data_IF_301774058035
#
_entry.id   IF_301774058035
#
_cell.length_a   1.000
_cell.length_b   1.000
_cell.length_c   1.000
_cell.angle_alpha   90.00
_cell.angle_beta   90.00
_cell.angle_gamma   90.00
#
_symmetry.space_group_name_H-M   'P 1'
#
loop_
_entity.id
_entity.type
_entity.pdbx_description
1 polymer ?
#
# COMPACT_ATOMS: atom_id res chain seq x y z
N UNK A 1 12.94 18.85 9.28
CA UNK A 1 14.13 19.56 8.95
C UNK A 1 13.73 21.02 8.47
N UNK A 2 14.39 21.97 9.59
CA UNK A 2 14.04 23.17 8.82
C UNK A 2 14.51 23.26 7.03
N UNK A 3 13.54 24.05 6.57
CA UNK A 3 13.27 24.40 5.02
C UNK A 3 13.74 25.98 4.77
N UNK A 4 12.93 26.59 5.12
CA UNK A 4 13.13 28.26 4.96
C UNK A 4 12.90 28.55 6.14
N UNK A 5 13.38 29.99 6.56
CA UNK A 5 13.26 31.16 7.84
C UNK A 5 14.27 30.33 8.80
N UNK A 6 14.21 30.76 9.92
CA UNK A 6 15.00 30.34 11.24
C UNK A 6 13.89 30.84 12.52
N UNK A 7 13.60 29.22 13.13
CA UNK A 7 13.28 29.23 14.69
C UNK A 7 13.17 30.86 15.89
N UNK A 8 14.45 31.42 15.26
CA UNK A 8 13.99 32.50 16.27
C UNK A 8 12.89 33.49 15.68
N UNK A 9 12.71 33.57 13.81
CA UNK A 9 11.76 34.64 13.40
C UNK A 9 10.80 34.33 13.36
N UNK A 10 9.98 32.62 13.85
CA UNK A 10 9.04 32.26 14.43
C UNK A 10 8.21 32.47 15.71
N UNK A 11 9.05 33.26 16.41
CA UNK A 11 8.44 33.38 17.52
C UNK A 11 8.56 34.73 17.70
N UNK A 12 8.57 35.34 16.56
CA UNK A 12 7.64 36.83 16.40
C UNK A 12 5.77 37.31 16.22
N UNK A 13 5.47 38.04 16.71
CA UNK A 13 4.07 38.53 16.60
C UNK A 13 3.67 38.46 15.44
N UNK A 14 2.32 37.65 15.28
CA UNK A 14 2.00 37.47 13.99
C UNK A 14 2.33 36.54 12.82
N UNK A 15 3.39 35.76 13.64
CA UNK A 15 4.63 34.80 12.47
C UNK A 15 3.17 33.39 13.12
N UNK A 16 3.98 32.70 11.91
CA UNK A 16 3.20 30.97 11.02
C UNK A 16 3.98 30.29 10.64
N UNK A 17 4.20 29.22 10.92
CA UNK A 17 4.95 28.19 10.54
C UNK A 17 3.83 27.20 9.76
N UNK A 18 4.25 26.86 8.45
CA UNK A 18 3.74 25.91 7.62
C UNK A 18 4.82 24.84 7.34
N UNK A 19 3.57 23.83 6.99
CA UNK A 19 4.62 22.68 6.31
C UNK A 19 4.94 22.60 5.28
N UNK A 20 6.53 21.78 4.48
CA UNK A 20 6.89 22.18 3.07
C UNK A 20 5.64 22.00 2.07
N UNK A 21 5.26 20.76 2.38
CA UNK A 21 3.97 20.20 1.13
C UNK A 21 2.93 21.30 1.19
N UNK A 22 2.54 21.86 2.37
CA UNK A 22 1.22 23.05 1.88
C UNK A 22 1.63 24.28 1.50
N UNK A 23 3.00 24.14 1.95
CA UNK A 23 3.71 25.43 0.99
C UNK A 23 3.89 25.40 -0.62
N UNK A 24 4.70 24.25 -0.75
CA UNK A 24 4.88 23.76 -2.26
C UNK A 24 3.05 23.91 -3.12
N UNK A 25 2.31 22.93 -2.47
CA UNK A 25 0.54 22.90 -2.80
C UNK A 25 0.09 24.00 -3.31
N UNK A 26 0.41 25.17 -1.97
CA UNK A 26 -0.29 26.64 -2.17
C UNK A 26 0.60 27.81 -2.54
N UNK A 27 1.68 27.34 -3.43
CA UNK A 27 2.34 28.23 -3.41
C UNK A 27 2.97 29.33 -2.35
N UNK A 28 3.39 29.36 -1.25
CA UNK A 28 3.15 29.59 -0.24
C UNK A 28 4.95 30.08 -0.32
N UNK A 29 5.09 31.28 -0.10
CA UNK A 29 6.81 31.69 0.39
C UNK A 29 6.73 32.22 1.32
N UNK A 30 8.51 32.40 2.01
CA UNK A 30 8.47 33.26 3.48
C UNK A 30 8.55 34.58 3.26
N UNK A 31 7.33 35.05 4.07
CA UNK A 31 7.03 36.31 3.95
C UNK A 31 5.91 36.66 3.71
N UNK A 32 5.38 35.70 2.90
CA UNK A 32 3.60 35.58 2.67
C UNK A 32 2.78 35.88 3.50
N UNK A 33 1.65 35.88 3.44
CA UNK A 33 0.64 36.26 4.23
C UNK A 33 -0.37 35.43 4.06
N UNK A 34 -0.41 34.69 4.59
CA UNK A 34 -1.76 33.68 5.20
C UNK A 34 -2.46 34.12 5.98
N UNK A 35 -3.61 34.39 4.81
CA UNK A 35 -5.53 34.40 5.82
C UNK A 35 -6.00 33.41 6.37
N UNK A 36 -5.90 33.21 8.09
CA UNK A 36 -6.77 32.25 8.93
C UNK A 36 -8.15 32.88 9.11
N UNK A 37 -8.91 32.10 8.45
CA UNK A 37 -10.38 31.82 9.22
C UNK A 37 -10.34 31.39 10.37
N UNK A 38 -10.67 31.89 11.44
CA UNK A 38 -11.30 31.43 12.94
C UNK A 38 -12.25 31.12 13.40
N UNK A 39 -12.70 30.10 13.65
CA UNK A 39 -14.33 30.32 13.79
C UNK A 39 -14.23 31.16 15.01
N UNK A 40 -15.80 31.75 15.37
CA UNK A 40 -16.23 33.00 16.30
C UNK A 40 -15.31 34.42 16.20
N UNK A 41 -13.87 34.38 15.40
CA UNK A 41 -12.93 35.39 15.63
C UNK A 41 -12.95 35.77 13.55
N UNK A 42 -13.11 35.61 13.27
CA UNK A 42 -12.99 35.88 11.46
C UNK A 42 -11.76 35.70 11.01
N UNK A 43 -11.72 36.50 10.20
CA UNK A 43 -10.18 36.57 9.25
C UNK A 43 -9.26 36.83 9.63
N UNK A 44 -7.72 36.50 10.11
CA UNK A 44 -6.55 36.99 10.56
C UNK A 44 -5.38 36.86 9.50
N UNK A 45 -4.63 37.78 9.38
CA UNK A 45 -3.42 37.61 8.49
C UNK A 45 -2.47 37.21 9.15
N UNK A 46 -1.41 36.45 9.09
CA UNK A 46 -0.61 35.96 9.37
C UNK A 46 0.56 36.13 8.64
N UNK A 47 2.29 36.37 8.59
CA UNK A 47 3.24 36.29 7.91
C UNK A 47 3.92 34.90 7.76
N UNK A 48 4.48 34.45 7.13
CA UNK A 48 4.89 33.38 7.27
C UNK A 48 6.34 33.29 7.55
N UNK A 49 7.14 32.61 8.25
CA UNK A 49 8.61 32.92 9.04
C UNK A 49 8.92 31.71 9.48
N UNK A 50 8.50 30.88 9.41
CA UNK A 50 9.56 28.98 8.99
C UNK A 50 8.41 28.24 8.21
N UNK A 51 8.92 27.90 7.39
CA UNK A 51 8.45 26.76 6.77
C UNK A 51 9.68 25.43 7.09
N UNK A 52 8.94 24.31 7.35
CA UNK A 52 9.85 22.97 7.97
C UNK A 52 9.19 21.95 7.51
N UNK A 53 10.17 20.96 7.46
CA UNK A 53 9.50 19.53 7.47
C UNK A 53 9.05 19.07 8.61
N UNK A 54 8.40 17.77 8.70
CA UNK A 54 8.16 16.75 9.74
C UNK A 54 7.95 15.52 9.04
N UNK A 55 8.66 14.93 10.45
CA UNK A 55 9.14 13.48 9.74
C UNK A 55 8.16 11.91 10.08
N UNK A 56 6.88 12.75 10.97
CA UNK A 56 6.16 11.83 10.92
C UNK A 56 4.77 12.69 10.61
N UNK A 57 4.03 11.81 10.40
CA UNK A 57 2.33 12.34 10.37
C UNK A 57 2.08 13.84 11.15
N UNK A 58 2.45 14.78 10.28
CA UNK A 58 2.29 15.97 11.15
C UNK A 58 0.78 16.52 12.04
N UNK A 59 -0.13 16.89 13.03
CA UNK A 59 -0.85 17.09 13.63
C UNK A 59 -1.55 18.60 12.71
N UNK A 60 -0.84 19.07 12.17
CA UNK A 60 -1.42 20.26 11.17
C UNK A 60 -0.61 20.65 10.39
N UNK A 61 -1.13 21.12 9.36
CA UNK A 61 -0.82 22.24 8.30
C UNK A 61 0.26 23.44 8.37
N UNK A 62 -0.31 23.88 9.73
CA UNK A 62 -0.05 25.40 9.83
C UNK A 62 0.45 25.48 11.52
N UNK A 63 1.25 26.02 12.05
CA UNK A 63 1.85 26.01 13.66
C UNK A 63 2.12 27.65 13.86
N UNK A 64 1.24 28.11 14.87
CA UNK A 64 0.74 29.40 15.49
C UNK A 64 1.58 29.41 16.93
N UNK A 65 2.34 30.35 17.24
CA UNK A 65 2.65 30.48 18.90
C UNK A 65 1.77 30.30 19.86
N UNK A 66 2.08 29.32 20.88
CA UNK A 66 1.19 29.43 22.05
C UNK A 66 0.69 30.93 22.62
N UNK A 67 1.55 32.15 22.58
CA UNK A 67 1.18 33.27 22.93
C UNK A 67 -0.08 33.83 21.90
N UNK A 68 -0.56 33.32 21.04
CA UNK A 68 -1.32 33.54 20.25
C UNK A 68 -2.80 32.42 20.27
N UNK A 69 -2.35 32.03 21.23
CA UNK A 69 -3.68 30.91 21.40
C UNK A 69 -4.89 31.74 22.32
N UNK A 70 -4.81 32.92 22.99
CA UNK A 70 -5.96 33.58 22.98
C UNK A 70 -6.61 33.91 21.90
N UNK A 71 -6.29 34.20 20.93
CA UNK A 71 -7.23 34.56 19.37
C UNK A 71 -8.15 32.99 19.22
N UNK A 72 -8.10 31.56 19.65
CA UNK A 72 -8.33 30.75 19.66
C UNK A 72 -9.17 29.64 20.18
N UNK A 73 -9.18 30.32 21.25
CA UNK A 73 -9.78 29.84 22.49
C UNK A 73 -10.04 29.98 24.12
N UNK A 74 -11.43 30.62 24.67
CA UNK A 74 -11.53 30.22 26.00
C UNK A 74 -10.73 29.97 26.55
N UNK A 75 -10.50 28.57 26.52
CA UNK A 75 -10.05 27.26 27.08
C UNK A 75 -9.23 27.04 26.91
N UNK A 76 -8.24 26.93 27.65
CA UNK A 76 -6.41 26.78 27.17
C UNK A 76 -6.39 25.06 27.84
N UNK A 77 -7.42 24.19 27.04
CA UNK A 77 -7.28 22.66 27.21
C UNK A 77 -5.71 21.82 25.85
N UNK A 78 -4.85 21.78 26.37
CA UNK A 78 -4.11 20.80 25.63
C UNK A 78 -4.44 19.64 25.54
N UNK A 79 -4.40 19.55 23.86
CA UNK A 79 -5.16 17.69 23.26
C UNK A 79 -3.84 17.27 23.38
N UNK A 80 -2.57 17.53 23.02
CA UNK A 80 -1.35 17.14 22.68
C UNK A 80 -0.12 17.64 23.48
N UNK A 81 0.92 17.03 23.62
CA UNK A 81 2.09 17.61 24.02
C UNK A 81 2.93 16.79 23.46
N UNK A 82 3.78 17.58 22.69
CA UNK A 82 5.45 17.14 22.01
C UNK A 82 6.36 17.22 23.05
N UNK A 83 7.53 16.33 23.39
CA UNK A 83 8.18 16.93 24.07
C UNK A 83 9.83 16.22 23.91
N UNK A 84 10.65 16.25 23.45
CA UNK A 84 12.29 15.43 23.53
C UNK A 84 12.72 15.73 24.78
N UNK A 85 12.99 13.78 24.89
CA UNK A 85 13.57 13.31 26.01
C UNK A 85 15.62 13.40 25.87
N UNK A 86 16.14 14.01 26.96
CA UNK A 86 17.73 13.40 26.31
C UNK A 86 18.04 12.07 26.46
N UNK A 87 17.82 11.46 27.48
CA UNK A 87 18.30 10.06 27.66
C UNK A 87 16.78 8.88 27.09
N UNK A 88 16.50 8.71 26.15
CA UNK A 88 15.72 7.51 25.52
C UNK A 88 15.85 6.07 26.05
N UNK A 89 15.97 5.54 27.43
CA UNK A 89 16.11 4.54 28.12
C UNK A 89 15.02 4.04 28.82
N UNK A 90 14.58 3.18 28.98
CA UNK A 90 13.86 2.36 29.51
C UNK A 90 13.26 2.67 31.04
N UNK A 91 14.29 3.13 31.70
CA UNK A 91 14.44 3.82 32.93
C UNK A 91 13.70 5.05 33.40
N UNK A 92 13.73 6.17 31.60
CA UNK A 92 12.80 7.35 31.64
C UNK A 92 11.55 6.85 30.92
N UNK A 93 11.59 6.09 30.41
CA UNK A 93 10.22 5.28 29.73
C UNK A 93 9.51 5.46 30.84
N UNK A 94 9.42 4.78 31.50
CA UNK A 94 8.98 3.88 33.16
C UNK A 94 8.45 5.25 33.89
N UNK A 95 9.10 6.01 34.06
CA UNK A 95 9.40 7.02 34.48
C UNK A 95 7.69 8.30 34.48
N UNK A 96 7.93 8.05 32.96
CA UNK A 96 6.83 8.67 32.30
C UNK A 96 5.60 8.19 32.16
N UNK A 97 5.38 6.74 31.94
CA UNK A 97 4.67 6.21 31.95
C UNK A 97 3.93 6.13 33.73
N UNK A 98 4.56 6.14 34.85
CA UNK A 98 4.19 6.34 36.19
C UNK A 98 3.73 7.59 36.23
N UNK A 99 4.40 8.72 35.69
CA UNK A 99 3.42 9.87 35.86
C UNK A 99 2.04 10.33 35.23
N UNK A 100 2.00 9.60 33.32
CA UNK A 100 1.11 9.73 33.23
C UNK A 100 0.15 8.98 33.70
N UNK A 101 -0.08 7.93 34.28
CA UNK A 101 -0.92 6.89 35.59
C UNK A 101 -1.72 7.67 36.17
N UNK A 102 -1.24 8.81 36.64
CA UNK A 102 -1.91 9.42 37.61
C UNK A 102 -3.11 10.87 36.76
N UNK A 103 -3.02 10.80 35.38
CA UNK A 103 -3.96 11.61 34.60
C UNK A 103 -4.90 10.59 34.04
N UNK A 104 -6.13 10.51 34.17
CA UNK A 104 -7.11 9.86 33.57
C UNK A 104 -7.17 10.38 32.78
N UNK A 105 -6.90 9.57 31.06
CA UNK A 105 -7.46 9.94 30.23
C UNK A 105 -6.41 10.69 28.88
N UNK A 106 -4.75 10.60 30.19
CA UNK A 106 -3.41 10.98 29.21
C UNK A 106 -2.85 9.89 28.89
N UNK A 107 -2.30 9.58 27.50
CA UNK A 107 -1.90 8.44 27.18
C UNK A 107 -0.53 8.97 26.67
N UNK A 108 0.94 8.63 27.05
CA UNK A 108 1.89 8.46 26.38
C UNK A 108 2.15 7.68 24.80
N UNK A 109 2.74 8.29 24.25
CA UNK A 109 3.20 7.74 22.73
C UNK A 109 4.31 7.78 22.52
N UNK A 110 5.37 7.21 22.64
CA UNK A 110 6.67 6.78 21.93
C UNK A 110 6.82 6.88 20.27
N UNK A 111 7.78 7.25 19.31
CA UNK A 111 8.04 7.15 17.99
C UNK A 111 7.67 5.67 17.24
N UNK A 112 7.85 5.20 18.20
CA UNK A 112 8.01 3.56 18.25
C UNK A 112 6.65 2.94 18.14
N UNK A 113 6.07 3.77 19.34
CA UNK A 113 4.55 3.33 19.36
C UNK A 113 3.56 4.11 18.36
N UNK A 114 3.62 5.20 17.85
CA UNK A 114 3.03 5.89 16.58
C UNK A 114 3.24 4.89 15.46
N UNK A 115 4.61 4.28 15.49
CA UNK A 115 4.99 3.95 14.25
C UNK A 115 4.51 2.31 14.17
N UNK A 116 4.44 1.71 15.27
CA UNK A 116 3.33 1.06 15.22
C UNK A 116 1.79 0.52 15.21
N UNK A 117 1.33 1.83 16.05
CA UNK A 117 -0.07 1.91 15.10
C UNK A 117 -0.55 2.43 14.15
N UNK A 118 0.17 3.19 13.30
CA UNK A 118 0.25 3.13 11.93
C UNK A 118 0.18 2.09 10.90
N UNK A 119 1.50 1.26 11.08
CA UNK A 119 1.72 0.14 10.54
C UNK A 119 0.13 -1.07 11.07
N UNK A 120 0.16 -0.81 12.29
CA UNK A 120 -1.30 -1.65 12.82
C UNK A 120 -2.43 -1.68 11.34
N UNK A 121 -2.95 -0.47 11.48
CA UNK A 121 -3.73 -0.03 10.95
C UNK A 121 -3.53 -0.28 8.80
N UNK A 122 -2.42 0.14 8.18
CA UNK A 122 -2.05 -0.32 7.34
C UNK A 122 -1.93 -1.59 6.96
N UNK A 123 -1.81 -2.35 7.85
CA UNK A 123 -1.63 -3.88 7.58
C UNK A 123 -3.10 -4.48 8.01
N UNK A 124 -4.47 -3.73 8.40
CA UNK A 124 -5.60 -4.66 8.36
C UNK A 124 -6.18 -3.92 7.23
N UNK A 125 -5.50 -2.94 6.57
CA UNK A 125 -5.91 -2.14 4.93
C UNK A 125 -5.55 -3.73 4.04
N UNK A 126 -4.15 -3.87 4.23
CA UNK A 126 -3.82 -4.71 3.73
C UNK A 126 -3.96 -6.13 3.77
N UNK A 127 -4.44 -6.99 4.83
CA UNK A 127 -5.29 -7.73 4.98
C UNK A 127 -6.46 -7.94 4.37
N UNK A 128 -7.30 -7.26 4.11
CA UNK A 128 -8.75 -7.16 3.82
C UNK A 128 -8.36 -6.93 2.24
N UNK A 129 -6.92 -6.73 1.29
CA UNK A 129 -6.57 -6.83 0.23
C UNK A 129 -6.11 -7.90 -0.35
N UNK A 130 -5.75 -8.03 0.86
CA UNK A 130 -5.11 -9.72 0.64
C UNK A 130 -6.11 -10.81 0.48
N UNK A 131 -7.39 -10.57 1.56
CA UNK A 131 -8.59 -11.16 1.22
C UNK A 131 -9.62 -11.39 -0.37
N UNK A 132 -9.44 -10.21 -1.01
CA UNK A 132 -9.90 -9.44 -2.39
C UNK A 132 -8.99 -10.58 -3.61
N UNK A 133 -7.64 -10.63 -3.26
CA UNK A 133 -6.78 -10.78 -4.09
C UNK A 133 -7.06 -12.67 -4.44
N UNK A 134 -6.69 -13.23 -2.50
CA UNK A 134 -7.18 -14.71 -2.55
C UNK A 134 -8.45 -14.93 -3.46
N UNK A 135 -9.69 -14.46 -3.44
CA UNK A 135 -10.67 -14.56 -3.84
C UNK A 135 -10.71 -14.51 -5.25
N UNK A 136 -9.99 -13.42 -5.97
CA UNK A 136 -9.59 -13.51 -7.08
C UNK A 136 -8.55 -14.35 -7.76
N UNK A 137 -7.65 -14.84 -6.88
CA UNK A 137 -6.55 -16.23 -7.02
C UNK A 137 -7.73 -17.05 -7.95
N UNK A 138 -8.61 -17.89 -6.48
CA UNK A 138 -9.40 -18.46 -6.87
C UNK A 138 -10.55 -18.54 -7.92
N UNK A 139 -11.06 -17.53 -8.42
CA UNK A 139 -11.34 -17.29 -9.82
C UNK A 139 -10.66 -17.44 -10.65
N UNK A 140 -9.60 -17.29 -10.76
CA UNK A 140 -8.50 -17.46 -11.89
C UNK A 140 -8.37 -19.02 -12.12
N UNK A 141 -8.32 -19.71 -10.89
CA UNK A 141 -8.07 -21.36 -11.49
C UNK A 141 -8.57 -21.96 -11.74
N UNK A 142 -10.55 -21.01 -11.45
CA UNK A 142 -11.48 -22.22 -12.39
C UNK A 142 -11.17 -21.49 -13.88
N UNK A 143 -10.94 -20.09 -14.00
CA UNK A 143 -11.10 -19.49 -15.34
C UNK A 143 -9.80 -20.78 -16.21
N UNK A 144 -8.70 -20.99 -15.65
CA UNK A 144 -7.81 -21.52 -15.87
C UNK A 144 -8.29 -23.08 -16.59
N UNK A 145 -8.59 -23.48 -15.21
CA UNK A 145 -9.05 -25.14 -15.11
C UNK A 145 -10.15 -25.42 -16.35
N UNK A 146 -11.09 -24.30 -16.47
CA UNK A 146 -12.20 -24.53 -17.61
C UNK A 146 -11.83 -24.45 -18.59
N UNK A 147 -10.80 -23.42 -19.42
CA UNK A 147 -9.88 -23.34 -20.39
C UNK A 147 -9.52 -24.45 -21.17
N UNK A 148 -8.85 -24.96 -20.12
CA UNK A 148 -7.29 -25.84 -20.20
C UNK A 148 -8.86 -27.12 -20.70
N UNK A 149 -9.56 -27.19 -19.88
CA UNK A 149 -10.49 -28.16 -19.73
C UNK A 149 -11.72 -28.52 -21.60
N UNK A 150 -11.36 -26.69 -21.53
CA UNK A 150 -12.25 -26.92 -22.90
C UNK A 150 -11.57 -26.92 -24.20
N UNK A 151 -10.30 -26.84 -23.86
CA UNK A 151 -9.11 -27.38 -24.86
C UNK A 151 -8.61 -28.86 -25.39
N UNK A 152 -8.64 -29.43 -23.99
CA UNK A 152 -8.20 -30.84 -23.73
C UNK A 152 -9.52 -31.43 -24.84
N UNK A 153 -11.12 -30.51 -24.81
CA UNK A 153 -12.00 -31.38 -24.91
C UNK A 153 -11.88 -31.33 -26.45
N UNK A 154 -11.68 -30.53 -26.92
CA UNK A 154 -11.88 -29.56 -28.40
C UNK A 154 -10.36 -30.37 -29.51
N UNK A 155 -9.52 -30.72 -28.65
CA UNK A 155 -8.23 -31.78 -29.01
C UNK A 155 -8.25 -33.03 -28.70
N UNK A 156 -9.09 -33.53 -28.33
CA UNK A 156 -9.46 -35.45 -27.53
C UNK A 156 -9.23 -36.51 -29.17
N UNK A 157 -9.65 -35.55 -30.16
CA UNK A 157 -9.33 -36.86 -31.73
C UNK A 157 -7.79 -37.02 -31.54
N UNK A 158 -6.63 -35.49 -31.47
CA UNK A 158 -5.70 -35.32 -31.72
C UNK A 158 -4.80 -36.07 -30.34
N UNK A 159 -5.48 -36.03 -29.20
CA UNK A 159 -4.78 -36.69 -28.21
C UNK A 159 -4.91 -38.55 -28.17
N UNK A 160 -6.29 -38.34 -28.98
CA UNK A 160 -6.49 -40.28 -29.23
C UNK A 160 -5.87 -40.32 -30.58
N UNK A 161 -5.41 -39.99 -30.86
CA UNK A 161 -4.54 -40.25 -32.43
C UNK A 161 -2.55 -40.31 -31.57
N UNK A 162 -2.13 -39.65 -31.14
CA UNK A 162 -0.89 -39.66 -30.71
C UNK A 162 -0.85 -40.59 -29.46
N UNK A 163 -1.92 -40.96 -28.73
CA UNK A 163 -1.50 -42.11 -27.95
C UNK A 163 -1.34 -43.47 -28.79
N UNK A 164 -2.98 -43.17 -29.90
CA UNK A 164 -2.64 -44.61 -30.53
C UNK A 164 -1.30 -44.50 -31.56
N UNK A 165 -0.57 -43.68 -31.47
CA UNK A 165 1.27 -44.16 -31.91
C UNK A 165 2.11 -44.14 -31.02
N UNK A 166 1.60 -44.19 -29.80
CA UNK A 166 2.31 -44.50 -28.70
C UNK A 166 3.10 -43.77 -27.69
N UNK A 167 2.05 -42.47 -27.71
CA UNK A 167 2.30 -41.19 -27.05
C UNK A 167 2.14 -41.86 -25.45
N UNK A 168 3.08 -41.85 -24.49
CA UNK A 168 3.14 -42.30 -23.20
C UNK A 168 1.71 -41.07 -22.21
N UNK A 169 0.93 -41.68 -21.48
CA UNK A 169 0.36 -40.74 -20.67
C UNK A 169 0.86 -39.50 -20.13
N UNK A 170 2.44 -39.83 -19.32
CA UNK A 170 2.82 -39.06 -18.85
C UNK A 170 3.43 -37.76 -19.65
N UNK A 171 3.46 -38.08 -21.06
CA UNK A 171 3.91 -37.39 -22.17
C UNK A 171 2.73 -36.22 -22.51
N UNK A 172 1.54 -37.00 -22.75
CA UNK A 172 0.44 -35.68 -22.68
C UNK A 172 -0.37 -35.24 -21.56
N UNK A 173 0.41 -35.70 -20.30
CA UNK A 173 -0.03 -35.07 -19.06
C UNK A 173 1.05 -33.73 -19.28
N UNK A 174 2.04 -33.62 -19.15
CA UNK A 174 3.42 -32.69 -19.10
C UNK A 174 3.02 -32.16 -20.16
N UNK A 175 3.02 -32.15 -21.46
CA UNK A 175 1.82 -31.85 -22.59
C UNK A 175 1.13 -30.20 -21.85
N UNK A 176 -0.08 -30.55 -21.18
CA UNK A 176 -0.74 -29.90 -20.62
C UNK A 176 -0.23 -28.83 -19.47
N UNK A 177 0.51 -29.28 -18.77
CA UNK A 177 1.24 -29.02 -17.94
C UNK A 177 1.89 -27.29 -18.17
N UNK A 178 3.10 -27.92 -19.84
CA UNK A 178 3.82 -26.65 -20.22
C UNK A 178 3.01 -25.99 -20.98
N UNK A 179 1.51 -25.87 -21.98
CA UNK A 179 0.56 -24.94 -21.61
C UNK A 179 0.06 -23.93 -20.66
N UNK A 180 -0.38 -24.89 -20.04
CA UNK A 180 -0.79 -24.23 -18.39
C UNK A 180 0.28 -23.28 -18.22
N UNK A 181 1.72 -23.44 -17.97
CA UNK A 181 2.91 -22.48 -17.03
C UNK A 181 3.05 -21.58 -18.47
N UNK A 182 2.94 -21.47 -19.92
CA UNK A 182 2.66 -20.88 -20.94
C UNK A 182 2.08 -19.51 -20.77
N UNK A 183 0.38 -19.80 -20.53
CA UNK A 183 -0.24 -19.05 -20.18
C UNK A 183 0.27 -18.03 -19.34
N UNK A 184 0.63 -19.27 -18.01
CA UNK A 184 0.59 -18.57 -16.32
C UNK A 184 1.68 -17.20 -16.12
N UNK A 185 2.78 -17.68 -16.94
CA UNK A 185 4.11 -16.77 -17.43
C UNK A 185 3.42 -15.15 -18.15
N UNK A 186 2.69 -16.15 -19.32
CA UNK A 186 2.44 -14.59 -20.30
C UNK A 186 1.63 -13.93 -19.05
N UNK A 187 0.35 -14.19 -18.56
CA UNK A 187 -0.68 -13.65 -17.56
C UNK A 187 -0.04 -13.12 -16.27
N UNK A 188 1.17 -13.47 -15.69
CA UNK A 188 2.02 -13.04 -14.68
C UNK A 188 2.62 -11.33 -15.32
N UNK A 189 3.58 -11.77 -16.30
CA UNK A 189 4.31 -10.56 -17.20
C UNK A 189 3.01 -9.65 -17.69
N UNK A 190 1.65 -9.76 -18.04
CA UNK A 190 0.60 -8.65 -18.27
C UNK A 190 0.24 -8.11 -17.01
N UNK A 191 0.44 -9.13 -15.83
CA UNK A 191 -0.86 -8.69 -14.80
C UNK A 191 0.62 -7.23 -14.09
N UNK A 192 1.59 -8.14 -14.16
CA UNK A 192 3.04 -7.04 -13.74
C UNK A 192 3.04 -5.89 -14.08
N UNK A 193 2.88 -5.88 -15.51
CA UNK A 193 3.11 -4.58 -16.32
C UNK A 193 2.38 -3.67 -16.32
N UNK A 194 0.91 -4.53 -15.83
CA UNK A 194 -0.26 -3.45 -15.66
C UNK A 194 -0.29 -2.89 -14.05
N UNK A 195 -0.48 -3.30 -13.28
CA UNK A 195 -0.04 -3.61 -12.25
C UNK A 195 1.02 -2.47 -11.31
N UNK A 196 2.16 -2.14 -12.15
CA UNK A 196 3.11 -1.39 -12.05
C UNK A 196 2.53 -0.46 -12.60
N UNK A 197 1.81 0.22 -14.02
CA UNK A 197 1.36 1.19 -14.44
C UNK A 197 0.83 1.81 -13.48
N UNK A 198 -0.59 1.21 -13.18
CA UNK A 198 -2.09 1.50 -12.01
C UNK A 198 -1.13 2.41 -10.92
N UNK A 199 -0.24 1.29 -10.40
CA UNK A 199 0.51 1.92 -9.09
C UNK A 199 1.47 3.43 -9.43
N UNK A 200 2.13 3.44 -10.33
CA UNK A 200 2.96 4.73 -11.13
C UNK A 200 1.97 5.86 -11.16
N UNK A 201 0.35 5.66 -11.63
CA UNK A 201 -0.62 6.46 -12.48
C UNK A 201 -0.88 6.84 -10.90
N UNK A 202 -1.34 6.12 -9.71
CA UNK A 202 -2.00 6.25 -8.90
C UNK A 202 -0.93 7.04 -7.76
N UNK A 203 0.08 6.59 -7.39
CA UNK A 203 1.06 7.85 -6.87
C UNK A 203 0.97 9.28 -7.97
N UNK A 204 0.90 9.59 -9.14
CA UNK A 204 1.03 10.73 -10.12
C UNK A 204 -0.39 11.59 -9.31
N UNK A 205 -1.33 10.68 -9.05
CA UNK A 205 -3.16 11.39 -8.66
C UNK A 205 -3.04 12.11 -7.54
N UNK A 206 -1.76 11.30 -6.05
CA UNK A 206 -1.97 11.45 -5.21
C UNK A 206 -0.59 12.50 -4.30
N UNK A 207 0.39 12.90 -5.43
CA UNK A 207 1.39 13.92 -5.57
C UNK A 207 1.26 14.94 -4.61
N UNK A 208 0.08 15.79 -4.82
CA UNK A 208 -0.69 16.67 -4.01
C UNK A 208 -1.19 16.22 -2.45
N UNK A 209 -0.89 15.44 -2.35
CA UNK A 209 -1.50 14.74 -1.21
C UNK A 209 0.01 14.21 -0.13
N UNK A 210 1.21 14.33 -0.70
CA UNK A 210 2.63 14.24 -0.17
C UNK A 210 2.95 12.91 -0.77
N UNK A 211 2.55 12.14 -1.39
CA UNK A 211 2.92 10.83 -2.01
C UNK A 211 4.08 11.04 -3.07
N UNK A 212 5.27 11.21 -3.25
CA UNK A 212 6.21 11.82 -3.62
C UNK A 212 6.97 10.11 -4.46
N UNK A 213 7.27 9.25 -3.52
CA UNK A 213 8.02 8.56 -3.52
C UNK A 213 7.11 6.54 -4.39
N UNK A 214 7.98 6.31 -5.65
CA UNK A 214 7.66 5.23 -5.99
C UNK A 214 8.37 4.33 -6.54
N UNK A 215 8.58 3.18 -5.35
CA UNK A 215 9.27 2.36 -4.66
C UNK A 215 8.39 1.02 -5.01
N UNK A 216 9.28 -0.29 -5.92
CA UNK A 216 9.01 -1.13 -6.40
C UNK A 216 9.95 -2.47 -6.06
N UNK A 217 8.99 -3.09 -4.78
CA UNK A 217 10.05 -4.53 -4.47
C UNK A 217 10.12 -5.55 -5.17
N UNK A 218 11.64 -5.32 -5.80
CA UNK A 218 11.63 -6.37 -6.76
C UNK A 218 11.20 -7.84 -5.72
N UNK A 219 11.99 -7.97 -4.87
CA UNK A 219 11.65 -9.02 -4.09
C UNK A 219 10.47 -9.87 -3.94
N UNK A 220 8.78 -8.86 -3.82
CA UNK A 220 8.09 -9.11 -3.51
C UNK A 220 7.29 -9.56 -5.28
N UNK A 221 7.71 -8.57 -5.87
CA UNK A 221 7.06 -8.81 -7.27
C UNK A 221 7.40 -10.47 -7.91
N UNK A 222 8.66 -10.84 -7.67
CA UNK A 222 9.27 -12.34 -7.65
C UNK A 222 8.35 -13.02 -7.18
N UNK A 223 8.73 -13.26 -6.14
CA UNK A 223 7.43 -13.82 -5.09
C UNK A 223 6.20 -14.33 -5.95
N UNK A 224 5.52 -13.08 -6.00
CA UNK A 224 4.12 -13.16 -6.65
C UNK A 224 4.40 -13.51 -7.96
N UNK A 225 4.75 -13.10 -8.96
CA UNK A 225 4.80 -13.46 -10.21
C UNK A 225 5.41 -16.01 -9.72
N UNK A 226 6.23 -16.12 -9.52
CA UNK A 226 6.16 -17.23 -8.65
C UNK A 226 4.68 -18.02 -8.50
N UNK A 227 4.09 -17.15 -7.35
CA UNK A 227 2.55 -17.33 -7.10
C UNK A 227 1.90 -17.68 -8.22
N UNK A 228 1.85 -17.37 -9.16
CA UNK A 228 0.97 -16.69 -10.37
C UNK A 228 1.63 -18.25 -11.08
N UNK A 229 2.66 -18.28 -11.30
CA UNK A 229 3.04 -19.72 -12.02
C UNK A 229 2.36 -20.84 -11.43
N UNK A 230 2.61 -21.03 -10.19
CA UNK A 230 2.36 -21.89 -9.64
C UNK A 230 0.95 -22.34 -9.37
N UNK A 231 0.19 -21.30 -9.40
CA UNK A 231 -1.32 -21.02 -9.03
C UNK A 231 -1.88 -22.01 -10.78
N UNK A 232 -1.23 -21.42 -11.67
CA UNK A 232 -1.81 -22.06 -13.37
C UNK A 232 -1.14 -23.50 -13.38
N UNK A 233 -0.17 -24.35 -12.56
CA UNK A 233 0.06 -25.52 -12.83
C UNK A 233 -0.51 -26.10 -11.69
N UNK A 234 -0.89 -25.39 -10.35
CA UNK A 234 -2.29 -26.31 -10.22
C UNK A 234 -3.39 -26.25 -10.54
N UNK A 235 -4.12 -25.12 -11.14
CA UNK A 235 -5.26 -25.51 -12.28
C UNK A 235 -5.30 -26.37 -13.59
N UNK A 236 -4.04 -26.55 -13.72
CA UNK A 236 -3.81 -27.74 -15.06
C UNK A 236 -3.61 -28.96 -14.78
N UNK A 237 -3.30 -29.38 -13.28
CA UNK A 237 -3.82 -31.25 -12.29
C UNK A 237 -4.88 -31.46 -13.16
N UNK A 238 -6.54 -31.01 -12.66
CA UNK A 238 -7.13 -31.80 -13.33
C UNK A 238 -7.31 -31.95 -14.74
N UNK A 239 -7.33 -31.10 -15.47
CA UNK A 239 -7.57 -31.21 -16.99
C UNK A 239 -6.38 -31.98 -17.30
N UNK A 240 -5.15 -32.22 -17.57
CA UNK A 240 -3.61 -32.98 -17.54
C UNK A 240 -3.88 -34.45 -17.31
N UNK A 241 -4.79 -34.44 -15.95
CA UNK A 241 -5.17 -36.11 -15.70
C UNK A 241 -6.61 -36.57 -16.89
N UNK A 242 -7.50 -35.66 -16.81
CA UNK A 242 -7.97 -35.86 -17.81
C UNK A 242 -7.96 -36.43 -19.28
N UNK A 243 -6.58 -35.15 -19.72
CA UNK A 243 -6.69 -35.56 -20.90
C UNK A 243 -5.69 -37.20 -20.95
N UNK A 244 -5.04 -37.28 -19.68
CA UNK A 244 -3.73 -38.43 -19.81
C UNK A 244 -4.79 -39.69 -19.99
N UNK A 245 -5.77 -40.02 -19.42
CA UNK A 245 -6.93 -40.80 -19.49
C UNK A 245 -7.92 -41.44 -20.33
N UNK A 246 -7.86 -40.19 -21.72
CA UNK A 246 -8.75 -40.54 -22.46
C UNK A 246 -8.70 -41.85 -22.77
N UNK A 247 -9.88 -42.29 -23.05
CA UNK A 247 -10.11 -43.71 -23.77
C UNK A 247 -9.74 -43.91 -25.47
N UNK A 248 -8.57 -44.58 -26.30
CA UNK A 248 -8.25 -44.26 -27.53
C UNK A 248 -8.86 -44.54 -28.20
N UNK A 249 -10.35 -45.93 -28.22
CA UNK A 249 -11.41 -46.30 -28.96
C UNK A 249 -12.07 -44.89 -28.85
N UNK A 250 -12.95 -44.47 -27.94
CA UNK A 250 -13.62 -43.47 -27.83
C UNK A 250 -13.24 -41.83 -28.56
N UNK A 251 -12.11 -41.64 -28.63
CA UNK A 251 -11.37 -40.35 -29.00
C UNK A 251 -11.08 -40.56 -30.27
N UNK A 252 -11.09 -41.93 -31.36
CA UNK A 252 -10.68 -41.89 -32.61
C UNK A 252 -12.52 -42.04 -33.29
N UNK A 253 -13.28 -42.89 -32.60
CA UNK A 253 -14.47 -43.02 -33.11
C UNK A 253 -15.85 -41.53 -32.74
N UNK A 254 -15.48 -41.21 -32.29
CA UNK A 254 -16.24 -40.04 -31.91
C UNK A 254 -16.45 -38.71 -33.15
N UNK A 255 -17.05 -38.96 -34.07
CA UNK A 255 -18.07 -37.90 -35.06
C UNK A 255 -18.82 -36.26 -35.08
#
# INVERSE_FOLDING_TARGET
VDIAGSREDFYQQDAIGVLNFKAENDNISLNDKVTLTIPEIGKKEFVVKYIFDWTTQPPAEFFLLLENHEFFSNESLDTELYFNVINKDEATKNKLDDIVDHYPGVTLRDQDALIEEANSQIQLLLNVIYGFLSISIFVALFGITNTLSLSVYERTREIGLMRAIGTLRKQIRNMVFIESSIISVFGAILGTGLGIFFAWSLIQALEDQGFTEFVVSIQQTILWIGIAILSGIIAAIIPAIRASRQNILEAISYE
#
